data_IF_875091574231
#
_entry.id   IF_875091574231
#
_cell.length_a   1.000
_cell.length_b   1.000
_cell.length_c   1.000
_cell.angle_alpha   90.00
_cell.angle_beta   90.00
_cell.angle_gamma   90.00
#
_symmetry.space_group_name_H-M   'P 1'
#
loop_
_entity.id
_entity.type
_entity.pdbx_description
1 polymer ?
#
# COMPACT_ATOMS: atom_id res chain seq x y z
N UNK A 1 -8.90 32.03 0.19
CA UNK A 1 -8.65 31.06 -0.53
C UNK A 1 -7.21 31.08 -1.27
N UNK A 2 -6.36 29.91 -0.58
CA UNK A 2 -4.99 30.33 -0.70
C UNK A 2 -4.78 29.87 -2.49
N UNK A 3 -4.51 30.88 -3.17
CA UNK A 3 -4.29 30.15 -5.14
C UNK A 3 -3.01 28.64 -4.72
N UNK A 4 -3.58 28.06 -5.21
CA UNK A 4 -2.59 26.69 -5.44
C UNK A 4 -1.49 27.28 -6.86
N UNK A 5 -0.24 27.23 -5.86
CA UNK A 5 0.58 27.67 -6.67
C UNK A 5 0.96 26.21 -7.65
N UNK A 6 1.29 27.00 -8.86
CA UNK A 6 1.31 25.76 -9.98
C UNK A 6 2.85 25.38 -9.74
N UNK A 7 3.52 24.21 -10.48
CA UNK A 7 4.87 23.82 -10.54
C UNK A 7 5.22 24.55 -11.61
N UNK A 8 4.85 24.94 -12.31
CA UNK A 8 5.36 25.19 -13.61
C UNK A 8 5.58 26.72 -13.63
N UNK A 9 4.61 27.65 -12.90
CA UNK A 9 4.54 28.46 -12.77
C UNK A 9 6.00 29.28 -11.84
N UNK A 10 6.52 27.89 -10.88
CA UNK A 10 7.21 28.41 -10.28
C UNK A 10 8.53 28.59 -10.31
N UNK A 11 9.70 29.03 -9.66
CA UNK A 11 11.07 29.59 -10.24
C UNK A 11 11.72 28.35 -9.43
N UNK A 12 12.58 28.17 -10.31
CA UNK A 12 13.66 27.27 -9.82
C UNK A 12 14.00 26.90 -8.40
N UNK A 13 14.80 28.58 -8.52
CA UNK A 13 14.94 29.20 -6.46
C UNK A 13 14.04 29.05 -5.66
N UNK A 14 12.97 28.67 -6.06
CA UNK A 14 12.06 28.63 -5.19
C UNK A 14 11.06 27.09 -4.90
N UNK A 15 11.80 25.87 -5.56
CA UNK A 15 11.21 25.04 -5.50
C UNK A 15 10.88 24.10 -4.35
N UNK A 16 12.24 24.61 -3.16
CA UNK A 16 11.95 23.75 -1.67
C UNK A 16 10.88 24.42 -0.95
N UNK A 17 10.70 25.54 -1.10
CA UNK A 17 9.54 26.05 -0.76
C UNK A 17 8.04 25.95 -1.47
N UNK A 18 7.96 25.66 -2.79
CA UNK A 18 7.30 24.91 -3.27
C UNK A 18 7.07 23.04 -2.52
N UNK A 19 7.89 22.69 -2.58
CA UNK A 19 7.72 21.29 -1.79
C UNK A 19 7.39 21.42 -0.46
N UNK A 20 8.03 22.12 0.42
CA UNK A 20 7.79 22.48 2.32
C UNK A 20 5.86 23.19 2.09
N UNK A 21 5.35 24.05 1.16
CA UNK A 21 3.87 24.68 1.68
C UNK A 21 3.21 23.89 0.86
N UNK A 22 3.49 23.41 -0.35
CA UNK A 22 2.22 23.28 -1.47
C UNK A 22 2.08 21.42 -1.08
N UNK A 23 3.46 20.80 -1.21
CA UNK A 23 3.67 19.22 -1.35
C UNK A 23 3.58 18.46 0.03
N UNK A 24 4.08 18.52 1.07
CA UNK A 24 4.22 17.68 2.51
C UNK A 24 2.40 18.22 2.94
N UNK A 25 2.12 17.18 3.62
CA UNK A 25 0.84 16.58 4.05
C UNK A 25 1.19 17.31 5.76
N UNK A 26 0.07 17.77 6.17
CA UNK A 26 0.02 18.29 7.25
C UNK A 26 0.49 16.85 8.19
N UNK A 27 1.08 17.19 9.33
CA UNK A 27 1.16 16.33 10.16
C UNK A 27 0.22 15.66 10.98
N UNK A 28 -0.60 16.27 11.05
CA UNK A 28 -2.65 15.98 11.93
C UNK A 28 -3.11 15.32 11.12
N UNK A 29 -2.84 15.16 9.51
CA UNK A 29 -3.53 14.75 8.75
C UNK A 29 -3.21 13.25 8.65
N UNK A 30 -2.06 13.57 8.17
CA UNK A 30 -0.55 12.29 8.12
C UNK A 30 -1.61 11.14 9.46
N UNK A 31 -1.19 11.73 10.80
CA UNK A 31 -1.46 11.03 11.57
C UNK A 31 -2.63 10.52 11.71
N UNK A 32 -4.18 10.94 11.48
CA UNK A 32 -5.47 10.60 11.60
C UNK A 32 -5.29 9.43 10.57
N UNK A 33 -4.96 9.35 9.12
CA UNK A 33 -4.78 8.75 8.41
C UNK A 33 -4.36 6.98 8.63
N UNK A 34 -2.98 7.58 9.65
CA UNK A 34 -2.32 6.45 10.43
C UNK A 34 -3.00 5.49 11.23
N UNK A 35 -3.81 6.84 12.23
CA UNK A 35 -4.10 6.10 13.33
C UNK A 35 -5.75 4.78 12.81
N UNK A 36 -6.27 5.58 11.74
CA UNK A 36 -7.13 4.75 10.95
C UNK A 36 -7.40 3.68 10.36
N UNK A 37 -5.70 3.35 9.55
CA UNK A 37 -5.27 2.43 8.64
C UNK A 37 -5.11 1.56 9.97
N UNK A 38 -4.68 2.10 11.12
CA UNK A 38 -4.19 0.64 12.41
C UNK A 38 -5.42 -0.06 12.83
N UNK A 39 -6.79 0.52 12.42
CA UNK A 39 -7.76 -0.71 12.67
C UNK A 39 -7.74 -0.90 11.45
N UNK A 40 -7.39 -0.96 10.36
CA UNK A 40 -7.18 -2.25 9.47
C UNK A 40 -6.68 -3.56 9.84
N UNK A 41 -5.22 -2.57 10.05
CA UNK A 41 -3.92 -3.42 10.28
C UNK A 41 -4.45 -4.43 11.07
N UNK A 42 -5.21 -4.37 13.02
CA UNK A 42 -5.34 -4.67 13.69
C UNK A 42 -6.49 -6.00 13.14
N UNK A 43 -7.46 -5.41 12.35
CA UNK A 43 -8.90 -6.25 11.90
C UNK A 43 -8.08 -7.64 11.34
N UNK A 44 -6.98 -7.08 10.21
CA UNK A 44 -6.34 -8.20 9.34
C UNK A 44 -5.19 -8.99 10.47
N UNK A 45 -4.67 -8.74 11.46
CA UNK A 45 -4.00 -9.14 11.97
C UNK A 45 -4.94 -10.52 13.29
N UNK A 46 -5.77 -9.77 13.77
CA UNK A 46 -6.47 -10.65 14.63
C UNK A 46 -7.45 -11.64 14.06
N UNK A 47 -7.45 -11.70 12.98
CA UNK A 47 -8.64 -12.78 11.97
C UNK A 47 -7.83 -13.99 11.27
N UNK A 48 -8.59 -14.67 12.05
CA UNK A 48 -8.39 -16.51 11.43
C UNK A 48 -9.59 -16.77 10.19
N UNK A 49 -9.04 -16.39 9.02
CA UNK A 49 -9.48 -16.93 7.94
C UNK A 49 -9.87 -18.14 8.12
N UNK A 50 -11.37 -18.40 7.25
CA UNK A 50 -11.70 -19.91 7.48
C UNK A 50 -11.79 -19.85 5.89
N UNK A 51 -10.67 -20.77 5.18
CA UNK A 51 -10.59 -20.98 3.64
C UNK A 51 -12.21 -21.86 3.54
N UNK A 52 -12.11 -21.44 2.47
CA UNK A 52 -13.43 -21.98 1.62
C UNK A 52 -13.18 -22.67 0.72
N UNK A 53 -13.41 -23.81 -0.08
CA UNK A 53 -13.26 -24.80 -0.83
C UNK A 53 -11.69 -24.65 -1.54
N UNK A 54 -11.33 -23.71 -2.27
CA UNK A 54 -9.63 -24.32 -2.73
C UNK A 54 -8.77 -23.73 -1.91
N UNK A 55 -9.05 -23.15 -0.65
CA UNK A 55 -8.03 -23.55 0.76
C UNK A 55 -8.81 -24.21 2.00
N UNK A 56 -8.34 -25.50 1.92
CA UNK A 56 -8.54 -26.54 2.51
C UNK A 56 -7.97 -25.81 4.47
N UNK A 57 -7.15 -25.16 4.44
CA UNK A 57 -6.36 -24.85 5.72
C UNK A 57 -7.16 -23.18 6.16
N UNK A 58 -6.77 -23.13 7.82
CA UNK A 58 -6.90 -21.86 8.59
C UNK A 58 -6.16 -20.72 7.46
N UNK A 59 -6.05 -20.09 7.33
CA UNK A 59 -5.67 -18.42 6.54
C UNK A 59 -5.19 -17.78 7.88
N UNK A 60 -4.30 -17.65 7.91
CA UNK A 60 -3.65 -15.99 8.56
C UNK A 60 -3.00 -15.24 8.29
N UNK A 61 -2.84 -14.33 8.78
CA UNK A 61 -1.81 -12.80 8.50
C UNK A 61 -0.55 -13.18 9.53
N UNK A 62 0.31 -13.59 8.66
CA UNK A 62 1.67 -13.57 8.85
C UNK A 62 2.25 -11.96 9.24
N UNK A 63 2.01 -11.50 8.27
CA UNK A 63 2.86 -9.71 8.76
C UNK A 63 1.78 -8.71 7.83
N UNK A 64 1.49 -7.49 8.22
CA UNK A 64 1.05 -6.40 7.13
C UNK A 64 2.10 -5.70 7.10
N UNK A 65 2.27 -5.20 5.94
CA UNK A 65 3.49 -3.89 5.84
C UNK A 65 2.86 -3.25 5.02
N UNK A 66 2.55 -1.85 6.05
CA UNK A 66 2.36 -0.42 4.38
C UNK A 66 3.45 0.14 3.51
N UNK A 67 3.24 0.31 2.56
CA UNK A 67 4.01 0.10 0.97
C UNK A 67 3.74 1.41 0.62
N UNK A 68 3.91 1.49 -0.69
CA UNK A 68 3.77 3.16 -1.45
C UNK A 68 4.16 4.13 -0.66
N UNK A 69 3.56 5.44 -0.73
CA UNK A 69 3.70 6.83 -0.58
C UNK A 69 3.90 6.69 1.32
N UNK A 70 2.82 6.12 1.82
CA UNK A 70 3.06 6.18 3.17
C UNK A 70 3.85 4.71 3.75
N UNK A 71 4.04 3.73 3.31
CA UNK A 71 5.64 2.87 4.00
C UNK A 71 6.52 3.50 3.03
N UNK A 72 6.90 4.45 2.45
CA UNK A 72 8.13 4.95 1.93
C UNK A 72 8.34 6.40 2.49
N UNK A 73 7.56 6.94 3.16
CA UNK A 73 7.92 8.50 3.58
C UNK A 73 7.59 9.30 2.05
N UNK A 74 7.22 9.33 1.22
CA UNK A 74 7.50 9.88 0.36
C UNK A 74 5.64 10.55 -0.71
N UNK A 75 4.37 10.29 0.93
CA UNK A 75 3.27 11.13 0.78
C UNK A 75 3.06 12.13 0.08
N UNK A 76 2.28 12.79 -0.49
CA UNK A 76 1.69 14.38 -0.96
C UNK A 76 0.81 14.50 -0.19
N UNK A 77 0.58 16.23 0.08
CA UNK A 77 -0.48 16.69 0.52
C UNK A 77 -2.08 16.28 -0.19
N UNK A 78 -2.05 15.70 -1.53
CA UNK A 78 -3.13 14.91 -2.02
C UNK A 78 -3.49 13.56 -1.72
N UNK A 79 -2.38 13.10 -1.47
CA UNK A 79 -2.10 11.30 -1.19
C UNK A 79 -3.75 10.92 -0.50
N UNK A 80 -4.69 10.19 -0.40
CA UNK A 80 -5.43 9.80 -0.05
C UNK A 80 -5.70 8.44 0.36
N UNK A 81 -4.20 7.67 -0.92
CA UNK A 81 -4.45 6.54 -0.95
C UNK A 81 -3.52 5.51 0.20
N UNK A 82 -3.70 4.55 0.88
CA UNK A 82 -3.09 3.75 1.61
C UNK A 82 -2.92 2.22 1.39
N UNK A 83 -0.99 2.24 0.90
CA UNK A 83 -1.16 0.54 0.14
C UNK A 83 -0.60 -0.15 1.41
N UNK A 84 -1.17 -1.49 1.73
CA UNK A 84 -1.14 -2.74 2.10
C UNK A 84 -0.64 -3.91 1.61
N UNK A 85 0.65 -4.47 1.96
CA UNK A 85 0.93 -6.15 1.64
C UNK A 85 0.45 -7.06 2.86
N UNK A 86 0.01 -7.45 2.50
CA UNK A 86 -0.46 -8.87 3.79
C UNK A 86 -0.14 -10.43 3.61
N UNK A 87 0.74 -10.72 3.93
CA UNK A 87 1.47 -11.63 4.07
C UNK A 87 0.65 -13.06 4.63
N UNK A 88 0.61 -13.82 4.00
CA UNK A 88 -0.47 -14.80 4.32
C UNK A 88 0.26 -16.14 5.06
N UNK A 89 -0.05 -17.06 5.55
CA UNK A 89 0.65 -18.57 5.65
C UNK A 89 -0.22 -19.49 4.76
N UNK A 90 -1.31 -19.30 3.88
CA UNK A 90 -0.98 -20.31 2.81
C UNK A 90 -0.42 -20.19 1.66
N UNK A 91 0.38 -19.16 1.72
CA UNK A 91 0.90 -19.12 0.65
C UNK A 91 2.77 -19.61 0.74
N UNK A 92 3.26 -20.99 0.69
CA UNK A 92 4.50 -21.11 0.74
C UNK A 92 5.31 -21.25 -0.59
N UNK A 93 4.69 -20.95 -1.97
CA UNK A 93 5.79 -20.66 -3.65
C UNK A 93 4.86 -19.52 -3.43
N UNK A 94 5.49 -19.13 -4.97
CA UNK A 94 4.57 -18.14 -5.75
C UNK A 94 3.94 -18.75 -6.61
N UNK A 95 3.91 -19.68 -6.82
CA UNK A 95 2.51 -20.66 -7.52
C UNK A 95 1.48 -20.89 -6.70
N UNK A 96 1.75 -21.05 -5.23
CA UNK A 96 0.30 -21.18 -4.52
C UNK A 96 0.10 -19.23 -4.28
N UNK A 97 0.60 -18.51 -4.23
CA UNK A 97 0.29 -17.06 -4.12
C UNK A 97 -0.65 -16.73 -5.63
N UNK A 98 -0.58 -17.75 -6.58
CA UNK A 98 -0.65 -17.08 -8.25
C UNK A 98 -2.47 -18.19 -8.15
N UNK A 99 -2.19 -19.48 -7.49
CA UNK A 99 -3.55 -20.35 -7.56
C UNK A 99 -4.51 -19.88 -6.53
N UNK A 100 -4.20 -19.31 -5.52
CA UNK A 100 -5.06 -18.69 -4.63
C UNK A 100 -5.23 -17.59 -4.50
N UNK A 101 -4.81 -16.65 -5.19
CA UNK A 101 -4.92 -15.07 -5.09
C UNK A 101 -6.24 -14.67 -5.05
N UNK A 102 -6.93 -14.78 -5.37
CA UNK A 102 -8.49 -14.45 -5.92
C UNK A 102 -9.15 -15.23 -4.67
N UNK A 103 -9.55 -16.33 -4.30
CA UNK A 103 -9.26 -16.94 -3.17
C UNK A 103 -9.68 -16.06 -1.99
N UNK A 104 -8.32 -15.95 -1.41
CA UNK A 104 -7.76 -14.77 -0.89
C UNK A 104 -8.62 -13.58 -0.89
N UNK A 105 -8.28 -12.39 -1.75
CA UNK A 105 -9.18 -11.46 -2.29
C UNK A 105 -10.40 -11.50 -1.71
N UNK A 106 -11.78 -12.67 -1.84
CA UNK A 106 -12.51 -13.09 -1.94
C UNK A 106 -13.12 -13.23 -0.20
N UNK A 107 -12.11 -13.78 0.88
CA UNK A 107 -12.03 -14.09 1.53
C UNK A 107 -11.63 -13.00 2.83
N UNK A 108 -11.09 -12.34 2.01
CA UNK A 108 -10.46 -10.78 3.00
C UNK A 108 -11.76 -9.58 2.44
N UNK A 109 -12.53 -10.06 1.50
CA UNK A 109 -13.49 -8.74 1.34
C UNK A 109 -14.79 -9.29 2.01
N UNK A 110 -14.90 -10.54 1.83
CA UNK A 110 -16.28 -10.87 2.90
C UNK A 110 -15.89 -10.68 4.35
N UNK A 111 -14.95 -10.56 5.02
CA UNK A 111 -14.73 -10.61 6.25
C UNK A 111 -15.04 -8.96 6.75
N UNK A 112 -14.07 -7.95 5.49
CA UNK A 112 -14.64 -6.66 5.45
C UNK A 112 -15.67 -5.99 6.35
N UNK A 113 -16.93 -6.89 5.52
CA UNK A 113 -18.08 -6.68 5.86
C UNK A 113 -19.22 -7.43 6.94
N UNK A 114 -18.10 -8.00 7.83
CA UNK A 114 -17.84 -8.16 9.00
C UNK A 114 -17.48 -7.56 10.36
N UNK A 115 -16.68 -6.68 10.19
CA UNK A 115 -15.87 -6.03 10.87
C UNK A 115 -16.49 -5.03 11.50
N UNK A 116 -17.20 -4.79 12.69
CA UNK A 116 -17.78 -3.97 13.18
C UNK A 116 -16.82 -2.35 13.26
N UNK A 117 -15.87 -2.64 13.52
CA UNK A 117 -14.62 -1.74 13.68
C UNK A 117 -14.68 -0.69 12.21
N UNK A 118 -14.65 -1.26 11.03
CA UNK A 118 -14.52 -0.73 9.78
C UNK A 118 -15.93 -0.27 9.51
N UNK A 119 -16.62 -1.18 10.06
CA UNK A 119 -18.38 -0.04 9.88
C UNK A 119 -18.35 0.74 9.97
N UNK A 120 -18.01 1.22 11.40
CA UNK A 120 -18.01 2.03 12.05
C UNK A 120 -17.00 3.75 11.66
N UNK A 121 -15.96 2.71 10.83
CA UNK A 121 -15.45 3.68 9.96
C UNK A 121 -15.78 3.86 9.09
N UNK A 122 -17.25 3.59 8.52
CA UNK A 122 -17.84 3.55 7.03
C UNK A 122 -17.10 3.10 5.94
N UNK A 123 -17.04 1.86 6.21
CA UNK A 123 -16.29 1.34 4.90
C UNK A 123 -16.94 1.33 3.49
N UNK A 124 -16.85 1.93 3.02
CA UNK A 124 -17.55 1.48 1.57
C UNK A 124 -16.80 1.15 0.16
N UNK A 125 -17.72 0.73 -0.77
CA UNK A 125 -17.03 0.59 -2.28
C UNK A 125 -16.03 -0.47 -1.93
N UNK A 126 -16.25 -2.25 -1.39
CA UNK A 126 -14.78 -2.63 -1.25
C UNK A 126 -15.04 -3.67 -2.57
N UNK A 127 -13.99 -3.59 -3.25
CA UNK A 127 -14.18 -4.44 -4.32
C UNK A 127 -12.71 -4.90 -5.10
N UNK A 128 -12.55 -5.95 -5.99
CA UNK A 128 -11.58 -6.51 -6.51
C UNK A 128 -10.98 -5.74 -7.43
N UNK A 129 -9.92 -4.52 -7.40
CA UNK A 129 -9.56 -4.67 -8.61
C UNK A 129 -9.04 -5.26 -9.54
N UNK A 130 -8.74 -4.61 -11.04
CA UNK A 130 -8.34 -5.90 -11.89
C UNK A 130 -6.68 -5.14 -12.34
N UNK A 131 -5.74 -5.62 -12.19
CA UNK A 131 -4.02 -5.64 -12.37
C UNK A 131 -2.87 -6.84 -12.03
N UNK A 132 -1.95 -6.32 -11.97
CA UNK A 132 -0.88 -7.13 -11.97
C UNK A 132 -0.06 -6.98 -10.46
N UNK A 133 -0.38 -7.85 -9.60
CA UNK A 133 -1.17 -8.71 -9.18
C UNK A 133 -2.93 -8.01 -8.96
N UNK A 134 -4.40 -8.53 -9.08
CA UNK A 134 -5.41 -7.72 -8.71
C UNK A 134 -4.97 -7.43 -6.99
N UNK A 135 -6.11 -6.73 -6.14
CA UNK A 135 -5.89 -5.72 -5.58
C UNK A 135 -7.05 -5.72 -4.55
N UNK A 136 -7.25 -5.73 -3.43
CA UNK A 136 -8.47 -5.69 -2.45
C UNK A 136 -8.61 -4.10 -2.46
N UNK A 137 -9.62 -3.08 -3.04
CA UNK A 137 -9.89 -1.78 -3.03
C UNK A 137 -11.24 -2.02 -2.09
N UNK A 138 -10.85 -0.42 -0.97
CA UNK A 138 -12.02 0.15 -0.16
C UNK A 138 -11.86 1.41 0.22
N UNK A 139 -13.12 1.93 0.76
CA UNK A 139 -13.00 3.23 1.25
C UNK A 139 -12.94 3.71 2.57
N UNK A 140 -12.62 4.15 3.54
CA UNK A 140 -13.05 4.31 5.00
C UNK A 140 -12.55 5.51 5.29
N UNK A 141 -13.47 6.01 6.65
CA UNK A 141 -13.29 7.30 7.17
C UNK A 141 -12.61 7.34 8.12
N UNK A 142 -11.45 8.71 7.80
CA UNK A 142 -10.32 8.89 9.23
C UNK A 142 -11.31 9.51 10.48
N UNK A 143 -10.75 8.70 11.71
CA UNK A 143 -11.22 9.27 12.49
C UNK A 143 -11.98 10.69 13.32
N UNK A 144 -10.93 10.97 13.41
CA UNK A 144 -10.87 12.73 13.78
C UNK A 144 -11.98 13.65 12.65
N UNK A 145 -10.83 13.52 10.94
CA UNK A 145 -11.67 14.37 10.27
C UNK A 145 -12.58 14.23 9.45
N UNK A 146 -13.21 12.93 9.66
CA UNK A 146 -14.11 12.50 8.69
C UNK A 146 -14.03 12.49 7.24
N UNK A 147 -12.75 12.71 7.15
CA UNK A 147 -12.46 12.80 5.12
C UNK A 147 -11.89 10.90 4.56
N UNK A 148 -12.42 10.99 4.01
CA UNK A 148 -12.38 9.30 2.83
C UNK A 148 -11.03 9.01 2.67
N UNK A 149 -10.74 8.02 2.63
CA UNK A 149 -8.99 7.12 2.29
C UNK A 149 -9.62 6.51 1.77
N UNK A 150 -8.95 6.01 0.61
CA UNK A 150 -9.05 4.44 -0.15
C UNK A 150 -7.72 3.62 0.68
N UNK A 151 -7.84 2.59 0.96
CA UNK A 151 -7.05 1.48 1.11
C UNK A 151 -6.94 0.33 0.33
N UNK A 152 -5.95 0.29 0.05
CA UNK A 152 -5.89 -1.16 -1.15
C UNK A 152 -4.80 -2.65 -0.44
N UNK A 153 -5.22 -3.61 -0.87
CA UNK A 153 -4.49 -4.72 0.03
C UNK A 153 -4.49 -5.41 -0.92
N UNK A 154 -2.80 -6.19 -0.88
CA UNK A 154 -2.38 -6.95 -1.75
C UNK A 154 -2.07 -8.47 -0.59
N UNK A 155 -2.26 -9.18 -1.12
CA UNK A 155 -2.20 -10.59 -0.80
C UNK A 155 -0.79 -11.09 -1.34
N UNK A 156 0.34 -11.67 -0.35
CA UNK A 156 1.55 -11.87 -0.77
C UNK A 156 2.66 -12.78 0.00
N UNK A 157 3.17 -13.84 -0.81
CA UNK A 157 3.93 -14.81 -0.24
C UNK A 157 5.29 -14.26 0.36
N UNK A 158 5.59 -14.69 1.60
CA UNK A 158 6.42 -14.26 2.52
C UNK A 158 7.91 -14.85 1.85
N UNK A 159 8.11 -14.40 0.71
CA UNK A 159 9.44 -14.81 0.15
C UNK A 159 10.92 -14.58 1.08
N UNK A 160 10.96 -13.32 1.63
CA UNK A 160 11.96 -13.11 2.28
C UNK A 160 11.59 -12.95 3.97
N UNK A 161 12.55 -13.89 4.43
CA UNK A 161 13.08 -14.00 5.93
C UNK A 161 12.94 -12.85 6.43
N UNK A 162 12.86 -12.38 7.75
CA UNK A 162 13.48 -11.74 8.73
C UNK A 162 14.86 -11.86 8.66
N UNK A 163 15.23 -10.40 8.03
CA UNK A 163 16.83 -9.99 7.98
C UNK A 163 17.13 -8.79 8.49
N UNK A 164 18.47 -8.63 8.64
CA UNK A 164 18.64 -6.94 8.99
C UNK A 164 18.14 -6.36 7.95
N UNK A 165 17.88 -4.92 7.62
CA UNK A 165 17.28 -3.85 6.99
C UNK A 165 18.80 -3.99 5.65
N UNK A 166 18.03 -4.18 5.05
CA UNK A 166 18.75 -3.59 3.33
C UNK A 166 19.94 -4.84 3.17
N UNK A 167 19.84 -6.28 3.95
CA UNK A 167 20.53 -7.67 3.27
C UNK A 167 19.95 -7.81 2.30
N UNK A 168 21.13 -8.28 1.24
CA UNK A 168 20.50 -9.13 0.47
C UNK A 168 19.66 -10.42 0.54
N UNK A 169 18.61 -10.63 0.57
CA UNK A 169 17.81 -12.05 0.06
C UNK A 169 18.64 -13.18 -0.29
N UNK A 170 18.56 -14.57 0.03
CA UNK A 170 19.49 -15.93 -0.69
C UNK A 170 18.90 -15.57 -2.24
N UNK A 171 20.00 -15.86 -3.15
CA UNK A 171 19.87 -16.15 -4.35
C UNK A 171 18.49 -17.20 -4.59
N UNK A 172 18.47 -18.15 -4.13
CA UNK A 172 17.38 -19.07 -4.11
C UNK A 172 16.50 -18.26 -4.11
N UNK A 173 16.10 -17.14 -3.51
CA UNK A 173 14.38 -16.56 -3.27
C UNK A 173 14.52 -16.05 -4.88
N UNK A 174 15.40 -15.99 -5.63
CA UNK A 174 15.55 -15.49 -6.90
C UNK A 174 15.39 -16.55 -8.14
N UNK A 175 16.33 -17.51 -7.55
CA UNK A 175 16.03 -18.49 -8.83
C UNK A 175 14.43 -18.95 -8.61
N UNK A 176 13.80 -19.49 -7.42
CA UNK A 176 12.45 -20.11 -7.10
C UNK A 176 11.42 -18.46 -7.32
N UNK A 177 11.62 -17.43 -7.66
CA UNK A 177 10.58 -16.59 -8.35
C UNK A 177 11.21 -16.46 -10.02
N UNK A 178 12.42 -16.93 -10.30
CA UNK A 178 12.54 -17.33 -12.18
C UNK A 178 11.37 -18.26 -12.55
N UNK A 179 11.80 -19.57 -11.83
CA UNK A 179 11.23 -21.10 -11.93
C UNK A 179 9.59 -20.77 -12.32
N UNK A 180 9.07 -19.79 -10.87
CA UNK A 180 7.73 -19.49 -10.57
C UNK A 180 7.08 -18.78 -12.58
N UNK A 181 8.17 -18.38 -12.89
CA UNK A 181 7.41 -18.42 -14.64
C UNK A 181 5.90 -17.18 -14.55
N UNK A 182 5.89 -16.46 -13.15
CA UNK A 182 4.72 -15.67 -13.36
C UNK A 182 4.68 -14.45 -14.64
N UNK A 183 4.02 -13.74 -14.72
CA UNK A 183 3.69 -12.21 -15.34
C UNK A 183 4.98 -11.80 -14.22
N UNK A 184 5.66 -10.20 -15.61
CA UNK A 184 6.38 -9.66 -14.80
C UNK A 184 5.90 -8.31 -13.93
N UNK A 185 6.26 -8.38 -12.71
CA UNK A 185 6.06 -7.68 -11.66
C UNK A 185 4.57 -8.14 -10.55
N UNK A 186 4.37 -9.68 -11.29
CA UNK A 186 3.08 -10.15 -10.09
C UNK A 186 3.79 -10.32 -8.94
N UNK A 187 4.66 -11.13 -8.55
CA UNK A 187 5.18 -11.25 -7.67
C UNK A 187 6.03 -10.04 -6.42
N UNK A 188 6.25 -8.98 -7.08
CA UNK A 188 6.67 -7.73 -6.74
C UNK A 188 6.09 -7.42 -5.64
N UNK A 189 4.98 -7.49 -4.76
CA UNK A 189 4.90 -7.75 -3.24
C UNK A 189 5.25 -8.27 -1.95
N UNK A 190 5.79 -9.73 -2.81
CA UNK A 190 7.03 -10.45 -1.44
C UNK A 190 7.96 -9.78 -1.72
N UNK A 191 8.35 -8.54 -2.74
CA UNK A 191 9.65 -7.91 -1.94
C UNK A 191 9.12 -6.53 -1.46
N UNK A 192 7.52 -6.75 -1.21
CA UNK A 192 7.80 -4.57 -0.61
C UNK A 192 8.38 -4.15 -0.02
N UNK A 193 8.87 -5.07 0.91
CA UNK A 193 10.04 -4.76 2.07
C UNK A 193 10.96 -4.06 1.31
N UNK A 194 11.41 -4.53 0.74
CA UNK A 194 12.93 -4.22 -0.38
C UNK A 194 12.63 -2.96 -0.91
N UNK A 195 11.81 -3.04 -1.87
CA UNK A 195 10.73 -1.86 -2.26
C UNK A 195 11.04 -0.36 -1.61
N UNK A 196 10.46 -0.68 -0.34
CA UNK A 196 10.00 0.14 0.46
C UNK A 196 11.23 0.86 0.85
N UNK A 197 12.31 -0.17 1.52
CA UNK A 197 13.38 0.56 2.55
C UNK A 197 14.57 1.16 1.35
N UNK A 198 14.59 0.53 0.32
CA UNK A 198 15.43 1.07 -1.25
C UNK A 198 14.78 2.55 -1.34
N UNK A 199 13.60 3.12 -0.79
CA UNK A 199 12.89 4.32 -0.56
C UNK A 199 13.55 5.03 0.19
N UNK A 200 12.82 4.04 1.67
CA UNK A 200 12.43 4.82 3.02
C UNK A 200 13.85 5.03 3.36
N UNK A 201 15.17 4.66 3.48
CA UNK A 201 16.29 5.41 3.93
C UNK A 201 16.79 6.34 3.39
N UNK A 202 16.51 6.70 2.24
CA UNK A 202 16.97 8.01 1.38
C UNK A 202 16.79 9.86 2.19
N UNK A 203 17.83 10.41 1.91
CA UNK A 203 18.06 11.66 2.48
C UNK A 203 16.64 12.63 2.36
N UNK A 204 16.24 13.35 3.41
CA UNK A 204 15.39 13.94 3.39
C UNK A 204 15.53 14.76 2.07
N UNK A 205 15.89 15.30 1.51
CA UNK A 205 16.46 16.00 -0.08
C UNK A 205 16.17 15.55 -0.78
N UNK A 206 16.53 14.28 -0.85
CA UNK A 206 15.89 13.18 -2.03
C UNK A 206 14.38 13.32 -1.89
N UNK A 207 14.56 13.14 -0.61
CA UNK A 207 12.33 12.74 -0.39
C UNK A 207 11.63 13.87 -0.98
N UNK A 208 12.22 14.80 -0.82
CA UNK A 208 11.45 16.39 -1.45
C UNK A 208 11.83 16.41 -2.97
N UNK A 209 13.03 16.23 -3.75
CA UNK A 209 12.92 15.56 -4.88
C UNK A 209 12.14 14.68 -5.17
N UNK A 210 11.60 13.31 -4.45
CA UNK A 210 11.05 12.40 -4.75
C UNK A 210 9.17 13.24 -4.74
N UNK A 211 8.89 13.69 -3.92
CA UNK A 211 7.85 14.29 -3.91
C UNK A 211 7.46 15.36 -4.85
N UNK A 212 8.46 16.09 -5.61
CA UNK A 212 7.99 16.89 -6.63
C UNK A 212 8.02 16.35 -7.76
N UNK A 213 8.74 15.25 -8.38
CA UNK A 213 8.70 14.36 -9.67
C UNK A 213 7.51 13.92 -9.36
N UNK A 214 7.29 12.95 -8.26
CA UNK A 214 5.61 12.61 -8.33
C UNK A 214 4.35 13.68 -8.49
N UNK A 215 4.41 14.81 -7.79
CA UNK A 215 3.31 15.82 -8.08
C UNK A 215 3.37 16.36 -9.65
N UNK A 216 4.77 16.30 -10.44
CA UNK A 216 4.78 17.08 -11.52
C UNK A 216 4.11 15.60 -12.34
N UNK A 217 4.64 14.30 -12.58
CA UNK A 217 4.08 13.15 -12.84
C UNK A 217 2.67 12.93 -12.94
N UNK A 218 2.01 13.15 -11.54
CA UNK A 218 0.67 13.43 -11.21
C UNK A 218 -0.42 14.71 -12.15
N UNK A 219 0.50 15.52 -12.03
CA UNK A 219 -0.28 16.75 -12.92
C UNK A 219 0.24 16.22 -14.43
N UNK A 220 0.64 16.17 -14.90
CA UNK A 220 1.13 15.48 -16.56
C UNK A 220 -0.49 14.51 -16.72
N UNK A 221 -0.46 13.58 -16.15
CA UNK A 221 -0.81 12.39 -16.13
C UNK A 221 -2.22 12.39 -15.62
N UNK A 222 -3.07 13.19 -15.05
CA UNK A 222 -3.86 13.13 -13.91
C UNK A 222 -4.70 14.55 -14.23
N UNK A 223 -4.14 15.62 -15.12
CA UNK A 223 -4.59 17.04 -15.03
C UNK A 223 -6.10 16.77 -14.40
N UNK A 224 -6.62 17.08 -13.32
CA UNK A 224 -8.04 17.44 -12.62
C UNK A 224 -8.58 18.07 -13.60
N UNK A 225 -9.68 17.43 -13.72
CA UNK A 225 -11.01 18.14 -14.73
C UNK A 225 -10.84 19.55 -14.59
N UNK A 226 -10.19 20.43 -15.69
CA UNK A 226 -10.35 22.01 -15.65
C UNK A 226 -11.84 22.70 -15.83
#
# INVERSE_FOLDING_TARGET
MALTQDLYSTPASRLDSFVAQCLQPHRKWKEDVLDTVRTVEQFLRQKTFQGEHELDQKVQVLKVVKVGSFGNGTVLRSTTEVELVVFLSCFRSFQEETEHHQAVLRLIWKELWRCQDLLALGLEDPRVAQGVPDVLVFTIQTRRTRKPITVTIVPAYRAVEPSVPNSPPPPEVYVSLIEACGVPGHFSPSFSELQRNFVKHQPTKLKSLLRLVKYWYQQAHHPGSS
#
